data_IF_813618807112
#
_entry.id   IF_813618807112
#
_cell.length_a   1.000
_cell.length_b   1.000
_cell.length_c   1.000
_cell.angle_alpha   90.00
_cell.angle_beta   90.00
_cell.angle_gamma   90.00
#
_symmetry.space_group_name_H-M   'P 1'
#
loop_
_entity.id
_entity.type
_entity.pdbx_description
1 polymer ?
#
# COMPACT_ATOMS: atom_id res chain seq x y z
N UNK A 1 24.32 -28.49 -23.70
CA UNK A 1 22.88 -27.50 -23.69
C UNK A 1 22.14 -27.00 -22.48
N UNK A 2 21.73 -28.20 -22.01
CA UNK A 2 20.77 -27.73 -20.33
C UNK A 2 21.55 -26.68 -19.48
N UNK A 3 23.06 -27.71 -18.90
CA UNK A 3 23.87 -27.35 -18.05
C UNK A 3 23.88 -25.98 -18.09
N UNK A 4 24.70 -25.32 -19.69
CA UNK A 4 24.69 -23.80 -19.72
C UNK A 4 23.29 -23.05 -19.37
N UNK A 5 22.26 -23.51 -19.93
CA UNK A 5 20.87 -22.95 -19.53
C UNK A 5 20.49 -22.97 -18.15
N UNK A 6 21.36 -23.99 -16.81
CA UNK A 6 20.67 -23.77 -16.16
C UNK A 6 21.69 -22.84 -15.18
N UNK A 7 22.96 -22.86 -15.52
CA UNK A 7 24.08 -21.92 -15.23
C UNK A 7 24.00 -20.10 -15.14
N UNK A 8 23.07 -19.74 -16.74
CA UNK A 8 22.08 -18.81 -16.80
C UNK A 8 21.05 -18.17 -16.31
N UNK A 9 20.59 -19.24 -15.81
CA UNK A 9 19.06 -19.06 -14.87
C UNK A 9 19.48 -18.78 -13.17
N UNK A 10 20.68 -19.44 -12.99
CA UNK A 10 21.53 -19.62 -11.37
C UNK A 10 21.59 -17.74 -11.33
N UNK A 11 22.71 -17.54 -12.49
CA UNK A 11 23.18 -16.53 -12.49
C UNK A 11 21.87 -15.33 -12.81
N UNK A 12 21.28 -15.15 -13.38
CA UNK A 12 20.18 -14.25 -13.38
C UNK A 12 19.49 -13.85 -12.08
N UNK A 13 19.08 -15.35 -10.96
CA UNK A 13 18.43 -15.17 -9.76
C UNK A 13 19.48 -14.59 -8.77
N UNK A 14 20.56 -15.02 -9.28
CA UNK A 14 21.77 -13.99 -7.96
C UNK A 14 21.54 -12.35 -8.33
N UNK A 15 21.56 -11.93 -9.38
CA UNK A 15 21.64 -10.76 -9.82
C UNK A 15 20.50 -10.00 -9.00
N UNK A 16 19.09 -10.82 -9.49
CA UNK A 16 17.38 -10.23 -8.53
C UNK A 16 18.38 -10.46 -6.98
N UNK A 17 18.45 -11.54 -6.19
CA UNK A 17 19.02 -11.00 -5.06
C UNK A 17 19.63 -9.93 -4.68
N UNK A 18 21.05 -9.64 -5.41
CA UNK A 18 21.60 -8.44 -5.01
C UNK A 18 21.22 -7.27 -4.63
N UNK A 19 20.20 -6.98 -6.33
CA UNK A 19 19.21 -5.96 -6.06
C UNK A 19 18.35 -5.66 -4.90
N UNK A 20 17.42 -7.02 -4.99
CA UNK A 20 16.69 -7.09 -3.46
C UNK A 20 17.49 -6.39 -2.50
N UNK A 21 18.62 -7.09 -1.94
CA UNK A 21 19.41 -6.50 -0.72
C UNK A 21 19.61 -5.12 -0.35
N UNK A 22 19.73 -4.40 -1.51
CA UNK A 22 19.99 -2.83 -1.98
C UNK A 22 18.42 -2.71 -1.60
N UNK A 23 17.30 -3.03 -2.77
CA UNK A 23 16.16 -2.31 -2.65
C UNK A 23 15.62 -2.32 -1.40
N UNK A 24 15.33 -3.04 -0.65
CA UNK A 24 14.53 -3.57 0.38
C UNK A 24 14.86 -2.33 1.43
N UNK A 25 15.84 -2.53 1.83
CA UNK A 25 16.48 -1.74 2.54
C UNK A 25 16.08 -0.08 2.13
N UNK A 26 16.40 0.30 1.34
CA UNK A 26 16.10 1.76 0.54
C UNK A 26 14.92 2.21 0.81
N UNK A 27 14.55 1.13 0.38
CA UNK A 27 12.49 1.20 0.94
C UNK A 27 11.82 1.55 1.93
N UNK A 28 12.62 0.59 3.08
CA UNK A 28 12.56 0.74 4.41
C UNK A 28 12.79 2.20 5.21
N UNK A 29 14.02 2.64 4.41
CA UNK A 29 14.74 3.82 5.16
C UNK A 29 13.52 5.25 4.35
N UNK A 30 13.66 5.12 3.69
CA UNK A 30 12.62 5.91 2.36
C UNK A 30 10.96 6.37 2.83
N UNK A 31 10.48 5.26 3.30
CA UNK A 31 8.81 4.88 3.96
C UNK A 31 8.93 5.76 5.25
N UNK A 32 9.54 4.88 5.98
CA UNK A 32 9.78 5.19 7.36
C UNK A 32 10.14 6.60 8.04
N UNK A 33 11.13 7.45 6.95
CA UNK A 33 11.69 8.73 7.05
C UNK A 33 10.16 9.73 6.50
N UNK A 34 9.50 9.28 5.40
CA UNK A 34 9.05 10.02 4.53
C UNK A 34 7.03 10.15 5.26
N UNK A 35 6.98 8.85 6.04
CA UNK A 35 5.49 8.45 6.88
C UNK A 35 6.06 9.03 8.15
N UNK A 36 7.35 9.20 8.73
CA UNK A 36 7.29 10.10 10.01
C UNK A 36 7.13 11.49 9.71
N UNK A 37 7.61 12.29 8.94
CA UNK A 37 7.30 13.27 8.70
C UNK A 37 5.82 14.01 8.39
N UNK A 38 5.32 12.71 7.81
CA UNK A 38 3.77 13.06 6.98
C UNK A 38 2.64 13.22 8.59
N UNK A 39 3.64 12.03 9.48
CA UNK A 39 2.90 11.85 11.16
C UNK A 39 2.98 13.26 11.65
N UNK A 40 3.83 13.40 12.08
CA UNK A 40 4.59 15.02 12.67
C UNK A 40 3.40 16.22 11.90
N UNK A 41 3.13 16.25 10.58
CA UNK A 41 2.12 16.84 10.16
C UNK A 41 0.90 16.91 10.19
N UNK A 42 0.01 15.77 10.64
CA UNK A 42 -0.99 15.15 10.42
C UNK A 42 -1.35 15.57 12.29
N UNK A 43 -0.01 15.53 13.57
CA UNK A 43 -0.30 15.44 14.27
C UNK A 43 -0.32 17.39 14.85
N UNK A 44 0.49 17.63 14.23
CA UNK A 44 0.64 19.62 14.79
C UNK A 44 0.11 20.10 13.86
N UNK A 45 -0.44 20.17 12.51
CA UNK A 45 -0.52 21.07 11.64
C UNK A 45 -2.12 20.67 11.22
N UNK A 46 -2.62 19.57 10.95
CA UNK A 46 -3.48 19.22 10.73
C UNK A 46 -5.11 20.28 11.33
N UNK A 47 -5.93 20.53 10.96
CA UNK A 47 -6.83 21.50 11.12
C UNK A 47 -8.02 20.61 11.79
N UNK A 48 -9.16 21.47 12.91
CA UNK A 48 -9.48 20.93 13.99
C UNK A 48 -10.95 20.42 13.02
N UNK A 49 -11.23 21.16 12.21
CA UNK A 49 -12.44 20.54 11.32
C UNK A 49 -12.57 19.33 10.27
N UNK A 50 -10.99 18.85 10.20
CA UNK A 50 -10.96 18.10 9.83
C UNK A 50 -10.12 16.79 10.51
N UNK A 51 -11.09 16.25 11.92
CA UNK A 51 -10.53 15.04 12.77
C UNK A 51 -10.44 13.87 12.27
N UNK A 52 -11.60 13.68 11.38
CA UNK A 52 -12.24 12.13 10.48
C UNK A 52 -11.04 11.57 9.55
N UNK A 53 -11.30 13.21 8.57
CA UNK A 53 -9.89 12.46 7.63
C UNK A 53 -8.52 12.44 7.94
N UNK A 54 -8.04 13.05 9.20
CA UNK A 54 -6.99 12.79 10.11
C UNK A 54 -6.54 11.88 10.57
N UNK A 55 -7.96 11.22 10.76
CA UNK A 55 -7.74 9.54 11.26
C UNK A 55 -7.42 8.91 10.38
N UNK A 56 -8.69 8.87 9.55
CA UNK A 56 -8.16 7.97 8.00
C UNK A 56 -6.96 7.96 7.67
N UNK A 57 -5.55 9.50 7.57
CA UNK A 57 -4.77 9.59 7.23
C UNK A 57 -3.95 8.35 7.98
N UNK A 58 -3.83 8.84 9.60
CA UNK A 58 -3.18 8.25 10.29
C UNK A 58 -3.22 6.73 10.19
N UNK A 59 -4.16 6.18 10.10
CA UNK A 59 -4.53 4.80 10.01
C UNK A 59 -4.13 4.21 8.83
N UNK A 60 -4.04 4.76 7.42
CA UNK A 60 -3.33 4.37 6.34
C UNK A 60 -1.34 4.51 6.64
N UNK A 61 -1.51 5.56 6.74
CA UNK A 61 -0.11 5.62 6.99
C UNK A 61 0.92 4.31 7.99
N UNK A 62 -0.01 4.11 8.90
CA UNK A 62 0.61 3.17 9.98
C UNK A 62 0.89 2.08 9.31
N UNK A 63 -0.39 1.58 8.27
CA UNK A 63 -0.45 0.31 7.61
C UNK A 63 0.51 -0.29 6.85
N UNK A 64 1.20 1.12 6.09
CA UNK A 64 1.80 1.25 5.34
C UNK A 64 3.16 1.05 5.78
N UNK A 65 3.66 1.78 7.12
CA UNK A 65 4.59 1.58 7.58
C UNK A 65 4.80 0.02 7.83
N UNK A 66 3.78 -0.79 8.60
CA UNK A 66 3.55 -1.72 8.96
C UNK A 66 3.69 -2.91 7.70
N UNK A 67 3.07 -2.34 7.07
CA UNK A 67 3.71 -3.60 5.66
C UNK A 67 5.02 -3.50 5.28
N UNK A 68 5.83 -2.21 5.31
CA UNK A 68 6.73 -2.26 4.65
C UNK A 68 7.83 -2.89 5.43
N UNK A 69 7.97 -2.31 7.05
CA UNK A 69 8.68 -3.51 8.18
C UNK A 69 8.36 -4.61 7.67
N UNK A 70 6.98 -5.35 7.75
CA UNK A 70 7.09 -6.75 7.43
C UNK A 70 7.61 -7.39 6.02
N UNK A 71 7.35 -6.60 5.01
CA UNK A 71 8.13 -7.29 3.64
C UNK A 71 9.43 -6.84 3.90
N UNK A 72 10.03 -5.79 3.97
CA UNK A 72 11.86 -5.97 4.49
C UNK A 72 12.13 -7.36 5.19
N UNK A 73 11.48 -7.00 6.39
CA UNK A 73 11.74 -8.33 7.20
C UNK A 73 11.80 -10.05 6.24
N UNK A 74 10.80 -10.08 5.53
CA UNK A 74 10.42 -10.99 4.71
C UNK A 74 11.29 -11.14 3.43
N UNK A 75 11.39 -10.24 2.96
CA UNK A 75 11.61 -10.17 0.98
C UNK A 75 11.08 -11.19 0.30
N UNK A 76 10.35 -11.78 0.56
CA UNK A 76 9.38 -12.55 -0.42
C UNK A 76 10.08 -12.56 -1.57
N UNK A 77 9.75 -14.36 -1.84
CA UNK A 77 10.07 -14.45 -3.36
C UNK A 77 8.57 -15.27 -3.91
N UNK A 78 8.00 -15.40 -4.53
CA UNK A 78 6.30 -15.88 -5.17
C UNK A 78 7.14 -16.25 -6.50
N UNK A 79 7.22 -18.12 -6.44
CA UNK A 79 7.20 -18.65 -7.63
C UNK A 79 5.82 -18.88 -8.64
N UNK A 80 5.09 -18.19 -9.50
CA UNK A 80 4.16 -18.39 -10.01
C UNK A 80 4.27 -19.21 -11.14
N UNK A 81 5.08 -19.97 -11.60
CA UNK A 81 5.09 -21.23 -12.59
C UNK A 81 4.39 -22.35 -12.57
N UNK A 82 4.16 -22.60 -11.38
CA UNK A 82 2.87 -23.70 -10.77
C UNK A 82 1.47 -23.06 -10.74
N UNK A 83 0.54 -24.03 -11.65
CA UNK A 83 -0.88 -23.77 -11.46
C UNK A 83 -1.25 -23.61 -10.06
N UNK A 84 -1.46 -24.48 -9.49
CA UNK A 84 -1.74 -24.90 -7.87
C UNK A 84 -1.16 -24.41 -6.91
N UNK A 85 -0.17 -25.39 -7.06
CA UNK A 85 0.74 -24.80 -5.87
C UNK A 85 2.04 -23.75 -5.75
N UNK A 86 1.92 -22.88 -5.29
CA UNK A 86 2.66 -21.75 -4.97
C UNK A 86 3.61 -21.46 -4.35
N UNK A 87 5.33 -21.93 -4.17
CA UNK A 87 5.79 -21.85 -3.27
C UNK A 87 6.43 -20.57 -3.03
N UNK A 88 6.38 -20.52 -1.55
CA UNK A 88 6.62 -18.92 -1.15
C UNK A 88 7.74 -18.86 -0.42
N UNK A 89 9.17 -18.22 -0.42
CA UNK A 89 10.68 -18.13 -0.29
C UNK A 89 10.53 -16.64 0.44
N UNK A 90 11.47 -17.18 1.49
CA UNK A 90 11.91 -15.83 2.54
C UNK A 90 13.42 -15.70 2.16
N UNK A 91 14.02 -14.66 1.70
CA UNK A 91 15.54 -14.14 1.23
C UNK A 91 15.79 -13.43 3.16
N UNK A 92 14.87 -12.49 3.75
CA UNK A 92 15.18 -11.84 4.68
C UNK A 92 15.24 -12.30 5.97
N UNK A 93 15.75 -11.45 6.60
CA UNK A 93 15.84 -11.59 8.25
C UNK A 93 15.00 -13.05 8.98
N UNK A 94 13.78 -12.91 8.59
CA UNK A 94 12.86 -13.63 8.87
C UNK A 94 13.27 -15.40 8.85
N UNK A 95 13.95 -15.50 7.85
CA UNK A 95 14.53 -16.71 7.50
C UNK A 95 15.00 -17.83 8.49
N UNK A 96 15.60 -16.68 9.51
CA UNK A 96 16.35 -17.56 10.73
C UNK A 96 15.63 -18.14 11.78
N UNK A 97 14.12 -17.51 11.84
CA UNK A 97 13.07 -18.49 12.95
C UNK A 97 11.96 -19.29 12.14
N UNK A 98 11.01 -19.11 12.94
CA UNK A 98 10.42 -20.53 12.90
C UNK A 98 9.52 -19.88 11.31
N UNK A 99 9.19 -21.33 10.42
CA UNK A 99 8.88 -21.32 9.08
C UNK A 99 6.87 -20.64 9.28
N UNK A 100 6.28 -21.32 10.20
CA UNK A 100 4.92 -21.01 10.81
C UNK A 100 5.04 -19.34 11.01
N UNK A 101 5.75 -18.39 11.56
CA UNK A 101 5.72 -16.91 12.14
C UNK A 101 5.91 -16.30 10.81
N UNK A 102 7.20 -16.83 9.84
CA UNK A 102 7.07 -16.51 8.02
C UNK A 102 6.27 -15.71 7.74
N UNK A 103 5.47 -17.32 7.63
CA UNK A 103 4.54 -17.37 6.48
C UNK A 103 2.93 -16.46 7.63
N UNK A 104 2.90 -16.81 8.93
CA UNK A 104 2.41 -15.44 9.09
C UNK A 104 2.62 -14.09 9.05
N UNK A 105 3.72 -13.69 8.97
CA UNK A 105 4.13 -12.75 8.62
C UNK A 105 3.95 -12.15 7.29
N UNK A 106 3.76 -13.21 6.48
CA UNK A 106 3.43 -12.91 4.98
C UNK A 106 2.30 -12.65 4.64
N UNK A 107 1.33 -13.24 5.21
CA UNK A 107 0.04 -13.50 5.21
C UNK A 107 -0.84 -12.05 5.70
N UNK A 108 0.23 -11.61 6.75
CA UNK A 108 -0.45 -10.29 7.32
C UNK A 108 -0.10 -9.02 6.80
N UNK A 109 1.10 -9.01 6.01
CA UNK A 109 1.40 -8.42 5.14
C UNK A 109 0.82 -8.09 3.51
N UNK A 110 -0.17 -8.86 3.52
CA UNK A 110 -0.33 -9.19 2.27
C UNK A 110 -2.34 -8.29 3.00
N UNK A 111 -2.76 -8.64 3.39
CA UNK A 111 -4.25 -8.54 4.57
C UNK A 111 -3.47 -6.81 4.88
N UNK A 112 -3.12 -6.49 5.11
CA UNK A 112 -2.04 -5.21 5.41
C UNK A 112 -1.95 -4.09 4.00
N UNK A 113 -1.91 -4.78 3.14
CA UNK A 113 -1.66 -3.89 1.77
C UNK A 113 -3.31 -4.17 1.36
N UNK A 114 -3.62 -5.01 1.43
CA UNK A 114 -5.45 -4.54 1.00
C UNK A 114 -5.89 -3.40 2.10
N UNK A 115 -5.45 -3.88 2.82
CA UNK A 115 -6.05 -2.54 4.00
C UNK A 115 -6.01 -1.52 3.68
N UNK A 116 -5.06 -1.05 3.34
CA UNK A 116 -4.19 0.34 2.90
C UNK A 116 -5.00 0.83 1.30
N UNK A 117 -5.09 -0.51 0.40
CA UNK A 117 -6.09 0.41 -0.66
C UNK A 117 -7.34 0.29 -0.18
N UNK A 118 -7.90 -0.21 0.58
CA UNK A 118 -9.32 -0.05 1.15
C UNK A 118 -9.57 0.62 1.78
N UNK A 119 -8.79 1.39 2.28
CA UNK A 119 -8.55 2.67 3.15
C UNK A 119 -8.44 3.94 2.17
N UNK A 120 -7.95 3.79 1.11
CA UNK A 120 -7.47 4.66 0.24
C UNK A 120 -8.81 5.03 -0.25
N UNK A 121 -9.89 4.08 -1.02
CA UNK A 121 -10.88 4.10 -1.80
C UNK A 121 -11.85 4.40 -0.79
N UNK A 122 -12.17 4.19 0.65
CA UNK A 122 -13.01 4.43 1.67
C UNK A 122 -13.08 6.20 1.87
N UNK A 123 -11.61 6.33 1.74
CA UNK A 123 -11.58 8.10 1.95
C UNK A 123 -11.64 8.85 0.77
N UNK A 124 -11.41 8.44 -0.16
CA UNK A 124 -12.45 9.01 -1.56
C UNK A 124 -13.49 8.47 -1.39
N UNK A 125 -14.35 7.89 -1.18
CA UNK A 125 -15.87 7.72 -1.33
C UNK A 125 -16.82 8.64 0.10
N UNK A 126 -15.77 8.75 1.22
CA UNK A 126 -16.19 9.62 2.19
C UNK A 126 -16.25 11.52 1.93
N UNK A 127 -15.23 11.98 0.96
CA UNK A 127 -15.10 13.14 0.44
C UNK A 127 -16.14 13.29 -0.83
N UNK A 128 -16.22 11.97 -1.49
CA UNK A 128 -17.10 11.89 -2.12
C UNK A 128 -18.91 12.35 -1.77
N UNK A 129 -18.95 11.68 -0.41
CA UNK A 129 -20.06 11.42 -0.18
C UNK A 129 -20.41 13.00 0.45
N UNK A 130 -19.38 13.43 0.89
CA UNK A 130 -19.33 14.91 1.75
C UNK A 130 -19.68 16.03 0.34
N UNK A 131 -19.41 15.98 -0.40
CA UNK A 131 -19.95 16.87 -1.47
C UNK A 131 -21.15 16.30 -1.85
N UNK A 132 -21.64 15.51 -2.67
CA UNK A 132 -22.59 15.09 -3.46
C UNK A 132 -23.82 14.18 -2.38
N UNK A 133 -23.46 14.23 -1.12
CA UNK A 133 -24.58 13.75 -0.44
C UNK A 133 -25.49 14.53 0.54
N UNK A 134 -26.83 14.04 0.62
CA UNK A 134 -28.14 14.66 1.30
C UNK A 134 -27.89 15.42 2.54
N UNK A 135 -26.57 15.12 3.08
CA UNK A 135 -26.31 14.96 4.80
C UNK A 135 -25.23 14.53 4.98
N UNK A 136 -24.28 14.68 6.24
CA UNK A 136 -23.22 14.43 6.62
C UNK A 136 -23.59 12.95 6.77
N UNK A 137 -22.59 12.50 6.76
CA UNK A 137 -21.97 10.42 7.32
C UNK A 137 -21.27 10.79 8.57
N UNK A 138 -22.14 10.79 10.07
CA UNK A 138 -21.95 10.63 11.04
C UNK A 138 -22.19 9.69 11.99
N UNK A 139 -21.24 9.04 13.46
CA UNK A 139 -22.07 8.47 13.84
C UNK A 139 -22.28 7.12 13.42
N UNK A 140 -22.93 6.31 13.84
CA UNK A 140 -23.84 5.25 13.08
C UNK A 140 -23.19 4.84 11.99
N UNK A 141 -24.02 5.69 11.10
CA UNK A 141 -23.77 5.27 9.71
C UNK A 141 -22.63 5.25 9.01
N UNK A 142 -21.95 6.43 9.62
CA UNK A 142 -19.84 6.72 9.07
C UNK A 142 -19.35 4.67 9.63
N UNK A 143 -20.18 4.58 10.80
CA UNK A 143 -19.37 3.35 11.15
C UNK A 143 -19.88 2.26 10.31
N UNK A 144 -20.93 1.73 9.99
CA UNK A 144 -21.75 0.58 9.37
C UNK A 144 -20.90 0.46 8.13
N UNK A 145 -20.67 1.99 7.22
CA UNK A 145 -20.35 2.50 5.83
C UNK A 145 -18.78 1.92 5.67
N UNK A 146 -18.09 2.17 7.17
CA UNK A 146 -16.78 1.99 7.55
C UNK A 146 -16.65 0.85 7.18
N UNK A 147 -17.61 0.03 7.92
CA UNK A 147 -17.52 -1.53 8.15
C UNK A 147 -17.34 -2.23 6.74
N UNK A 148 -18.43 -2.16 5.89
CA UNK A 148 -18.80 -2.39 5.01
C UNK A 148 -17.98 -2.35 3.92
N UNK A 149 -16.95 -1.70 4.14
CA UNK A 149 -16.08 -1.42 2.93
C UNK A 149 -14.63 -1.96 3.04
N UNK A 150 -14.82 -2.65 4.75
CA UNK A 150 -13.50 -3.41 5.58
C UNK A 150 -13.62 -5.60 5.50
N UNK A 151 -14.96 -5.31 4.78
CA UNK A 151 -15.21 -6.92 4.92
C UNK A 151 -14.71 -7.51 3.74
N UNK A 152 -14.00 -7.31 3.01
CA UNK A 152 -12.88 -7.63 2.24
C UNK A 152 -11.65 -7.81 3.07
N UNK A 153 -10.97 -7.43 3.68
CA UNK A 153 -10.13 -7.55 4.68
C UNK A 153 -10.57 -8.70 5.88
N UNK A 154 -11.65 -8.66 6.31
CA UNK A 154 -12.01 -9.58 7.23
C UNK A 154 -12.10 -10.95 6.95
N UNK A 155 -12.31 -10.91 5.08
CA UNK A 155 -12.49 -12.40 4.99
C UNK A 155 -11.38 -12.45 4.61
N UNK A 156 -10.36 -12.14 3.93
CA UNK A 156 -8.61 -12.39 3.36
C UNK A 156 -7.82 -12.63 4.94
N UNK A 157 -8.77 -12.01 6.01
CA UNK A 157 -7.52 -12.33 7.18
C UNK A 157 -7.95 -13.57 8.11
N UNK A 158 -9.16 -14.17 7.78
CA UNK A 158 -10.00 -15.39 8.34
C UNK A 158 -9.24 -16.38 7.51
N UNK A 159 -9.24 -16.57 5.87
CA UNK A 159 -8.53 -17.17 5.29
C UNK A 159 -7.38 -17.11 5.17
N UNK A 160 -6.47 -16.21 5.72
CA UNK A 160 -5.77 -16.16 5.96
C UNK A 160 -4.76 -17.55 7.27
N UNK A 161 -5.17 -16.88 8.08
CA UNK A 161 -5.15 -17.56 9.49
C UNK A 161 -5.81 -19.04 8.83
N UNK A 162 -6.51 -19.74 8.18
CA UNK A 162 -6.38 -21.01 7.81
C UNK A 162 -5.48 -21.59 6.57
N UNK A 163 -5.14 -20.86 6.06
CA UNK A 163 -3.92 -20.76 5.10
C UNK A 163 -2.36 -21.14 5.89
N UNK A 164 -2.51 -20.63 6.79
CA UNK A 164 -1.23 -20.82 7.89
C UNK A 164 -1.11 -22.31 8.52
N UNK A 165 -2.59 -22.41 9.19
CA UNK A 165 -2.42 -23.44 9.77
C UNK A 165 -2.11 -24.72 9.41
N UNK A 166 -2.68 -24.83 7.51
CA UNK A 166 -2.81 -25.78 6.78
C UNK A 166 -2.04 -25.89 6.05
N UNK A 167 -0.79 -24.87 5.87
CA UNK A 167 -0.06 -24.47 4.65
C UNK A 167 1.62 -24.00 4.72
N UNK A 168 1.90 -24.47 6.61
CA UNK A 168 2.76 -24.44 6.72
C UNK A 168 3.13 -25.47 6.54
N UNK A 169 4.88 -25.19 5.96
CA UNK A 169 5.85 -26.78 6.38
C UNK A 169 6.13 -27.25 8.08
N UNK A 170 6.34 -28.33 8.24
CA UNK A 170 6.33 -28.28 9.52
C UNK A 170 7.52 -27.97 10.08
N UNK A 171 7.41 -27.46 11.01
CA UNK A 171 8.74 -26.90 11.89
C UNK A 171 9.50 -27.63 11.51
N UNK A 172 10.96 -27.69 11.14
CA UNK A 172 11.76 -28.00 10.57
C UNK A 172 12.69 -29.02 11.82
N UNK A 173 12.57 -30.02 11.59
CA UNK A 173 12.94 -31.33 12.66
C UNK A 173 14.25 -30.97 12.18
N UNK A 174 15.00 -30.54 13.05
CA UNK A 174 16.57 -30.52 13.21
C UNK A 174 16.48 -32.12 13.26
N UNK A 175 16.50 -32.64 11.96
CA UNK A 175 17.31 -34.42 12.38
C UNK A 175 18.75 -34.32 12.01
N UNK A 176 19.61 -34.24 12.57
CA UNK A 176 20.97 -34.38 12.46
C UNK A 176 20.88 -36.03 13.25
N UNK A 177 21.07 -36.68 12.27
CA UNK A 177 21.40 -38.24 12.18
C UNK A 177 19.34 -38.52 11.73
N UNK A 178 19.37 -39.10 10.44
CA UNK A 178 19.56 -40.59 10.48
C UNK A 178 19.82 -40.52 9.00
N UNK A 179 20.50 -41.97 8.49
CA UNK A 179 20.82 -42.47 7.26
C UNK A 179 19.90 -43.29 6.77
N UNK A 180 20.04 -43.01 5.35
CA UNK A 180 19.06 -43.46 4.26
C UNK A 180 17.39 -43.05 4.34
N UNK A 181 17.37 -41.77 3.30
CA UNK A 181 16.12 -42.16 2.12
C UNK A 181 16.31 -40.73 1.49
N UNK A 182 16.41 -40.59 0.15
CA UNK A 182 15.66 -39.70 -0.58
C UNK A 182 15.49 -38.59 -0.43
N UNK A 183 15.60 -37.67 0.68
CA UNK A 183 15.29 -36.31 1.44
C UNK A 183 15.91 -35.45 0.75
N UNK A 184 15.45 -34.25 -0.22
CA UNK A 184 16.06 -33.32 -0.79
C UNK A 184 16.14 -32.53 0.55
N UNK A 185 17.58 -32.20 0.57
CA UNK A 185 18.82 -31.52 1.04
C UNK A 185 18.07 -29.86 1.12
N UNK A 186 17.57 -29.47 2.12
CA UNK A 186 17.43 -28.15 1.97
C UNK A 186 18.04 -27.09 3.09
N UNK A 187 19.46 -26.76 1.76
CA UNK A 187 20.82 -26.13 3.00
C UNK A 187 21.42 -25.63 1.61
N UNK A 188 20.32 -24.57 0.90
CA UNK A 188 21.00 -23.24 0.45
C UNK A 188 20.74 -22.48 1.77
N UNK A 189 21.90 -22.04 2.16
CA UNK A 189 22.11 -20.73 3.36
C UNK A 189 21.59 -19.63 2.98
N UNK A 190 20.72 -19.49 1.37
CA UNK A 190 20.60 -18.16 0.78
C UNK A 190 18.76 -17.95 0.94
N UNK A 191 18.20 -18.93 1.19
CA UNK A 191 17.16 -18.85 1.31
C UNK A 191 15.58 -19.93 1.99
N UNK A 192 14.90 -19.53 2.73
CA UNK A 192 14.02 -20.56 3.21
C UNK A 192 12.85 -20.46 2.40
N UNK A 193 11.94 -21.77 2.26
CA UNK A 193 10.50 -22.05 1.83
C UNK A 193 9.76 -21.68 3.03
N UNK A 194 8.87 -20.80 3.16
CA UNK A 194 8.26 -20.86 3.92
C UNK A 194 6.54 -20.89 4.41
N UNK A 195 6.33 -21.37 3.31
CA UNK A 195 4.89 -21.64 3.07
C UNK A 195 4.22 -21.94 1.59
N UNK A 196 3.50 -22.54 1.44
CA UNK A 196 2.96 -22.50 0.04
C UNK A 196 1.42 -22.34 -0.21
N UNK A 197 1.10 -21.55 -1.36
CA UNK A 197 -0.37 -21.00 -1.42
C UNK A 197 -1.09 -22.24 -2.64
N UNK A 198 -2.20 -22.79 -2.24
CA UNK A 198 -2.52 -23.76 -2.71
C UNK A 198 -3.83 -23.16 -3.44
N UNK A 199 -3.52 -23.03 -4.36
CA UNK A 199 -4.42 -22.23 -5.00
C UNK A 199 -5.57 -23.18 -5.56
N UNK A 200 -5.60 -24.42 -5.42
CA UNK A 200 -6.72 -25.41 -5.83
C UNK A 200 -7.58 -25.48 -4.32
N UNK A 201 -7.41 -24.89 -2.95
CA UNK A 201 -8.41 -25.55 -2.04
C UNK A 201 -8.77 -23.74 -2.16
N UNK A 202 -10.47 -23.86 -1.24
CA UNK A 202 -10.75 -22.82 -1.11
C UNK A 202 -10.73 -21.58 -0.13
N UNK A 203 -9.95 -22.03 0.51
CA UNK A 203 -9.15 -20.68 1.67
C UNK A 203 -8.33 -19.88 0.80
N UNK A 204 -7.17 -20.36 -0.27
CA UNK A 204 -6.86 -19.71 -1.32
C UNK A 204 -7.05 -18.89 -2.34
N UNK A 205 -8.08 -19.49 -2.91
CA UNK A 205 -8.78 -18.82 -4.17
C UNK A 205 -9.61 -17.93 -3.46
N UNK A 206 -10.47 -17.99 -2.26
CA UNK A 206 -11.03 -16.49 -1.93
C UNK A 206 -10.44 -15.65 -1.19
N UNK A 207 -9.26 -15.88 -1.15
CA UNK A 207 -8.13 -14.73 -0.32
C UNK A 207 -7.25 -13.99 -1.38
N UNK A 208 -7.40 -14.85 -2.60
CA UNK A 208 -6.69 -14.59 -4.23
C UNK A 208 -7.85 -13.48 -5.15
N UNK A 209 -9.07 -14.13 -4.75
CA UNK A 209 -9.82 -13.00 -4.92
C UNK A 209 -10.32 -11.70 -4.41
N UNK A 210 -10.41 -11.65 -2.64
CA UNK A 210 -9.94 -10.94 -2.42
C UNK A 210 -8.70 -9.78 -2.70
N UNK A 211 -7.36 -10.16 -2.75
CA UNK A 211 -6.28 -9.72 -2.68
C UNK A 211 -6.49 -8.74 -4.41
N UNK A 212 -6.93 -9.70 -5.40
CA UNK A 212 -7.54 -9.37 -7.17
C UNK A 212 -8.26 -7.86 -7.19
N UNK A 213 -9.96 -8.29 -6.05
CA UNK A 213 -10.42 -7.03 -6.02
C UNK A 213 -9.81 -5.89 -5.40
N UNK A 214 -9.39 -6.05 -4.29
CA UNK A 214 -7.89 -4.45 -4.05
C UNK A 214 -7.17 -4.04 -4.98
N UNK A 215 -7.16 -4.88 -5.90
CA UNK A 215 -5.80 -4.64 -6.81
C UNK A 215 -6.69 -3.89 -7.80
N UNK A 216 -7.30 -4.58 -8.46
CA UNK A 216 -8.47 -4.22 -9.62
C UNK A 216 -9.23 -3.11 -9.79
N UNK A 217 -10.31 -3.48 -8.54
CA UNK A 217 -11.51 -2.91 -8.58
C UNK A 217 -11.51 -1.29 -7.57
N UNK A 218 -10.38 -1.45 -6.53
CA UNK A 218 -10.13 -0.10 -5.63
C UNK A 218 -9.56 1.05 -6.75
N UNK A 219 -8.93 1.10 -8.04
CA UNK A 219 -8.98 2.01 -8.40
C UNK A 219 -10.02 2.82 -9.64
N UNK A 220 -10.60 1.63 -9.90
CA UNK A 220 -11.89 1.90 -11.11
C UNK A 220 -12.31 2.59 -10.20
N UNK A 221 -12.93 2.23 -9.20
CA UNK A 221 -14.29 3.04 -8.20
C UNK A 221 -13.59 4.61 -7.44
N UNK A 222 -12.07 4.07 -7.36
CA UNK A 222 -11.30 5.33 -6.99
C UNK A 222 -11.79 6.46 -8.05
N UNK A 223 -11.65 5.84 -9.30
CA UNK A 223 -11.51 6.70 -10.46
C UNK A 223 -13.32 7.46 -10.76
N UNK A 224 -13.97 6.52 -10.54
CA UNK A 224 -15.36 6.58 -10.54
C UNK A 224 -15.91 7.71 -9.72
N UNK A 225 -15.34 7.66 -8.67
CA UNK A 225 -15.77 8.64 -7.41
C UNK A 225 -15.63 10.23 -7.62
N UNK A 226 -14.08 10.12 -8.14
CA UNK A 226 -13.29 11.50 -8.54
C UNK A 226 -13.77 12.34 -9.74
N UNK A 227 -14.24 11.21 -10.84
CA UNK A 227 -15.78 12.08 -11.58
C UNK A 227 -16.64 12.22 -11.25
N UNK A 228 -17.44 11.68 -10.34
CA UNK A 228 -18.54 11.97 -10.27
C UNK A 228 -18.53 13.25 -9.01
N UNK A 229 -17.74 13.24 -7.74
CA UNK A 229 -17.31 14.25 -7.11
C UNK A 229 -17.18 15.53 -7.90
N UNK A 230 -15.87 15.49 -9.31
CA UNK A 230 -15.92 17.06 -10.08
C UNK A 230 -16.76 17.36 -11.21
N UNK A 231 -17.60 16.34 -11.10
CA UNK A 231 -19.01 16.69 -11.88
C UNK A 231 -19.75 17.97 -11.16
N UNK A 232 -20.21 17.63 -9.76
CA UNK A 232 -20.87 18.31 -8.70
C UNK A 232 -20.07 19.07 -8.05
N UNK A 233 -19.03 19.28 -8.14
CA UNK A 233 -18.04 20.18 -7.12
C UNK A 233 -18.74 21.94 -7.49
N UNK A 234 -18.64 22.05 -8.54
CA UNK A 234 -19.15 23.35 -9.74
C UNK A 234 -20.27 23.77 -8.81
N UNK A 235 -20.95 22.88 -8.57
CA UNK A 235 -22.65 23.13 -8.29
C UNK A 235 -22.98 22.44 -6.65
N UNK A 236 -22.15 22.58 -6.00
CA UNK A 236 -22.31 22.15 -4.58
C UNK A 236 -21.84 23.44 -4.00
N UNK A 237 -20.23 23.76 -4.30
CA UNK A 237 -19.55 24.59 -3.66
C UNK A 237 -19.47 25.78 -4.26
N UNK A 238 -20.73 26.00 -5.32
CA UNK A 238 -20.43 27.53 -5.68
C UNK A 238 -20.76 28.66 -5.02
N UNK A 239 -21.55 28.69 -3.85
CA UNK A 239 -22.09 29.36 -2.92
C UNK A 239 -20.80 29.38 -1.31
N UNK A 240 -19.80 28.42 -1.74
CA UNK A 240 -18.91 28.25 -0.63
C UNK A 240 -17.31 29.74 -1.02
N UNK A 241 -16.72 29.57 -0.39
CA UNK A 241 -15.46 30.63 -0.17
C UNK A 241 -14.29 30.19 -1.50
N UNK A 242 -13.94 31.12 -2.15
CA UNK A 242 -13.21 30.21 -3.07
C UNK A 242 -12.10 29.60 -2.66
N UNK A 243 -11.49 29.76 -1.58
CA UNK A 243 -10.29 28.98 -0.50
C UNK A 243 -10.92 27.93 -0.04
N UNK A 244 -12.00 27.22 0.23
CA UNK A 244 -12.77 25.88 0.41
C UNK A 244 -12.98 25.44 -1.01
N UNK A 245 -13.36 25.77 -2.38
CA UNK A 245 -13.32 25.36 -3.33
C UNK A 245 -11.74 24.55 -3.63
N UNK A 246 -10.76 25.94 -3.22
CA UNK A 246 -9.23 25.40 -4.09
C UNK A 246 -9.02 24.21 -3.31
N UNK A 247 -9.21 24.52 -1.63
CA UNK A 247 -8.61 23.19 -0.97
C UNK A 247 -9.60 21.81 -1.46
N UNK A 248 -10.68 21.83 -1.16
CA UNK A 248 -11.08 20.11 -2.09
C UNK A 248 -11.13 19.92 -3.49
N UNK A 249 -10.83 20.89 -4.21
CA UNK A 249 -9.70 20.39 -5.70
C UNK A 249 -8.69 19.74 -5.27
N UNK A 250 -8.01 20.58 -4.69
CA UNK A 250 -6.12 20.12 -4.09
C UNK A 250 -6.12 18.91 -3.91
N UNK A 251 -6.72 18.64 -2.21
CA UNK A 251 -7.01 17.81 -1.50
C UNK A 251 -7.72 15.90 -2.72
N UNK A 252 -8.34 16.17 -2.97
CA UNK A 252 -9.43 15.64 -4.35
C UNK A 252 -8.31 14.69 -5.43
N UNK A 253 -7.74 16.06 -5.77
CA UNK A 253 -6.12 15.49 -6.78
C UNK A 253 -5.27 14.48 -5.72
N UNK A 254 -4.94 15.08 -4.44
CA UNK A 254 -3.75 14.29 -4.33
C UNK A 254 -4.10 12.63 -3.74
N UNK A 255 -5.22 12.59 -3.70
CA UNK A 255 -5.87 11.23 -3.06
C UNK A 255 -6.27 10.44 -4.46
N UNK A 256 -6.62 11.04 -5.73
CA UNK A 256 -6.29 10.43 -6.81
C UNK A 256 -5.01 10.25 -7.60
N UNK A 257 -4.07 10.84 -7.20
CA UNK A 257 -2.54 10.73 -7.48
C UNK A 257 -2.40 9.56 -6.86
N UNK A 258 -2.63 9.09 -5.61
CA UNK A 258 -1.94 8.09 -4.67
C UNK A 258 -2.78 6.56 -5.22
N UNK A 259 -3.94 7.01 -5.48
CA UNK A 259 -5.01 5.80 -6.29
C UNK A 259 -3.70 5.16 -7.79
N UNK A 260 -3.48 6.36 -8.31
CA UNK A 260 -2.75 6.58 -9.28
C UNK A 260 -1.84 5.59 -9.50
N UNK A 261 -0.74 5.69 -8.17
CA UNK A 261 0.25 5.13 -7.80
C UNK A 261 0.79 3.61 -8.39
N UNK A 262 -0.93 3.23 -7.29
CA UNK A 262 -1.22 2.11 -7.65
C UNK A 262 -1.26 1.02 -8.57
N UNK A 263 -1.84 1.92 -9.27
CA UNK A 263 -1.99 1.56 -10.82
C UNK A 263 -0.80 1.46 -11.70
N UNK A 264 0.25 2.37 -11.42
CA UNK A 264 1.12 2.30 -12.20
C UNK A 264 2.45 1.21 -11.27
N UNK A 265 2.40 0.96 -10.04
CA UNK A 265 3.55 -0.08 -9.58
C UNK A 265 2.73 -1.12 -9.23
N UNK A 266 1.87 -1.12 -9.09
CA UNK A 266 1.28 -2.66 -7.99
C UNK A 266 0.20 -3.94 -9.51
N UNK A 267 -0.56 -2.73 -10.20
CA UNK A 267 -1.07 -3.46 -11.45
C UNK A 267 -0.10 -4.28 -12.46
N UNK A 268 1.19 -3.93 -12.75
CA UNK A 268 1.53 -4.54 -13.61
C UNK A 268 2.37 -5.68 -13.72
N UNK A 269 2.95 -5.27 -12.12
CA UNK A 269 3.44 -6.67 -11.52
C UNK A 269 2.35 -8.10 -10.67
N UNK A 270 1.16 -7.52 -10.90
CA UNK A 270 0.54 -8.31 -10.86
C UNK A 270 -0.61 -9.44 -11.72
N UNK A 271 -0.45 -8.28 -12.68
CA UNK A 271 -1.24 -9.15 -14.46
C UNK A 271 -0.22 -9.97 -14.31
N UNK A 272 1.44 -9.65 -14.75
CA UNK A 272 2.44 -10.74 -14.71
C UNK A 272 2.32 -12.04 -13.78
N UNK A 273 1.92 -11.82 -12.74
CA UNK A 273 1.91 -12.93 -11.51
C UNK A 273 0.68 -13.56 -12.48
N UNK A 274 -0.48 -12.96 -12.61
CA UNK A 274 -1.79 -14.18 -13.54
C UNK A 274 -1.61 -14.59 -14.85
N UNK A 275 -0.23 -13.83 -15.60
CA UNK A 275 0.01 -14.57 -17.02
C UNK A 275 0.80 -15.46 -16.30
N UNK A 276 1.83 -15.79 -15.60
CA UNK A 276 2.69 -16.67 -15.07
C UNK A 276 1.54 -17.88 -14.69
N UNK A 277 0.72 -17.56 -13.92
CA UNK A 277 -0.28 -18.10 -13.49
C UNK A 277 -0.51 -19.04 -14.26
N UNK A 278 -1.61 -18.73 -15.40
CA UNK A 278 -1.86 -19.06 -16.51
C UNK A 278 -0.78 -19.88 -17.45
N UNK A 279 -0.03 -19.49 -17.89
CA UNK A 279 0.90 -19.95 -18.75
C UNK A 279 2.21 -20.68 -18.39
N UNK A 280 2.07 -20.97 -16.82
CA UNK A 280 3.07 -21.47 -16.72
C UNK A 280 4.57 -20.59 -16.87
N UNK A 281 4.61 -19.97 -16.96
CA UNK A 281 6.07 -18.86 -17.67
C UNK A 281 6.30 -18.64 -16.49
N UNK A 282 7.80 -18.71 -16.50
CA UNK A 282 8.82 -17.83 -15.20
C UNK A 282 9.16 -16.21 -15.50
N UNK A 283 8.49 -15.82 -14.90
CA UNK A 283 8.78 -14.27 -14.62
C UNK A 283 9.68 -13.42 -13.74
N UNK A 284 11.05 -13.43 -13.68
CA UNK A 284 11.75 -13.08 -12.06
C UNK A 284 11.33 -11.42 -11.92
N UNK A 285 11.28 -10.94 -12.73
CA UNK A 285 10.93 -9.72 -12.23
C UNK A 285 9.55 -9.44 -11.29
N UNK A 286 8.67 -10.52 -11.94
CA UNK A 286 7.30 -10.22 -11.23
C UNK A 286 7.25 -11.09 -9.47
N UNK A 287 8.40 -12.51 -9.56
CA UNK A 287 8.43 -13.03 -8.39
C UNK A 287 9.15 -12.01 -7.22
N UNK A 288 10.28 -11.49 -7.75
CA UNK A 288 10.84 -10.55 -7.03
C UNK A 288 9.94 -9.46 -6.38
N UNK A 289 9.69 -8.87 -7.00
CA UNK A 289 9.08 -7.47 -7.01
C UNK A 289 7.26 -7.27 -6.78
N UNK A 290 6.67 -8.30 -6.98
CA UNK A 290 5.52 -8.29 -6.99
C UNK A 290 5.02 -7.85 -5.33
N UNK A 291 5.84 -8.47 -4.43
CA UNK A 291 5.63 -8.09 -2.67
C UNK A 291 5.64 -6.51 -2.40
N UNK A 292 7.01 -6.10 -3.38
CA UNK A 292 7.86 -5.16 -2.97
C UNK A 292 6.91 -3.56 -3.73
N UNK A 293 5.81 -4.06 -5.30
CA UNK A 293 5.26 -3.18 -5.58
C UNK A 293 4.05 -2.32 -4.80
N UNK A 294 3.76 -2.74 -3.41
CA UNK A 294 2.50 -1.80 -2.97
C UNK A 294 3.15 -0.69 -2.09
N UNK A 295 4.41 -1.05 -1.46
CA UNK A 295 4.85 0.05 -0.88
C UNK A 295 5.60 0.65 -1.53
N UNK A 296 6.06 0.40 -2.59
CA UNK A 296 6.49 2.02 -3.65
C UNK A 296 5.34 2.98 -3.93
N UNK A 297 4.12 2.14 -3.87
CA UNK A 297 3.56 3.16 -4.05
C UNK A 297 3.09 4.09 -2.63
N UNK A 298 3.09 3.09 -1.55
CA UNK A 298 3.07 3.69 0.14
C UNK A 298 4.46 5.00 0.01
N UNK A 299 5.78 4.91 -0.60
CA UNK A 299 6.35 5.86 -0.42
C UNK A 299 6.13 7.15 -1.13
N UNK A 300 5.44 6.89 -1.82
CA UNK A 300 5.10 8.27 -2.68
C UNK A 300 3.77 9.21 -1.68
N UNK A 301 3.36 8.33 -0.94
CA UNK A 301 2.17 8.76 -0.32
C UNK A 301 1.86 9.79 0.64
N UNK A 302 3.43 9.94 1.50
CA UNK A 302 3.62 11.05 2.27
C UNK A 302 3.41 12.31 1.55
N UNK A 303 4.65 11.97 0.20
CA UNK A 303 5.03 13.56 -0.29
C UNK A 303 3.83 14.07 -1.16
N UNK A 304 2.75 12.96 -1.56
CA UNK A 304 1.29 13.39 -2.15
C UNK A 304 0.42 14.12 -1.33
N UNK A 305 0.48 14.05 -0.32
CA UNK A 305 0.05 14.08 0.97
C UNK A 305 0.15 15.70 1.30
N UNK A 306 1.71 16.05 1.55
CA UNK A 306 2.35 16.95 2.25
C UNK A 306 2.03 18.34 0.92
N UNK A 307 2.45 18.01 -0.43
CA UNK A 307 1.78 18.87 -1.24
C UNK A 307 0.44 19.35 -1.61
N UNK A 308 -0.59 18.27 -1.83
CA UNK A 308 -2.19 18.56 -1.79
C UNK A 308 -3.14 19.14 -0.59
N UNK A 309 -2.58 19.01 0.69
CA UNK A 309 -2.97 19.47 1.70
C UNK A 309 -2.68 20.52 2.25
N UNK A 310 -3.18 21.58 1.25
CA UNK A 310 -2.82 23.02 1.18
C UNK A 310 -1.93 23.31 2.92
N UNK A 311 -2.71 23.23 4.27
CA UNK A 311 -2.19 23.62 5.21
C UNK A 311 -0.73 23.25 5.86
N UNK A 312 -0.77 21.85 5.37
CA UNK A 312 1.18 21.06 5.21
C UNK A 312 1.69 21.62 4.15
N UNK A 313 1.57 21.96 2.88
CA UNK A 313 1.78 22.95 2.13
C UNK A 313 2.47 24.56 2.15
N UNK A 314 1.76 25.16 2.89
CA UNK A 314 2.09 26.40 3.44
C UNK A 314 2.67 26.56 4.91
N UNK A 315 2.58 25.44 5.21
CA UNK A 315 3.81 25.50 6.51
C UNK A 315 5.20 25.04 6.03
N UNK A 316 5.24 24.63 5.28
CA UNK A 316 6.37 24.35 4.56
C UNK A 316 6.98 25.00 3.69
N UNK A 317 6.32 25.96 3.03
CA UNK A 317 6.47 27.01 2.06
C UNK A 317 6.81 28.34 3.36
N UNK A 318 6.53 28.54 4.40
CA UNK A 318 6.52 29.60 5.77
C UNK A 318 7.37 29.53 6.48
N UNK A 319 8.35 27.84 6.52
CA UNK A 319 9.92 27.50 6.33
C UNK A 319 10.75 28.35 5.68
N UNK A 320 10.71 28.11 4.33
CA UNK A 320 11.31 28.50 2.99
C UNK A 320 11.43 30.10 3.18
N UNK A 321 10.11 30.68 3.55
CA UNK A 321 10.13 32.43 3.18
C UNK A 321 10.87 32.57 4.15
N UNK A 322 10.71 32.06 5.58
CA UNK A 322 11.20 32.89 6.28
C UNK A 322 12.92 32.89 6.30
N UNK A 323 13.48 31.93 5.83
CA UNK A 323 14.70 31.71 5.40
C UNK A 323 15.51 32.82 4.31
N UNK A 324 14.19 33.73 3.29
CA UNK A 324 14.82 35.00 2.86
C UNK A 324 14.51 36.04 3.25
N UNK A 325 15.97 36.74 3.40
CA UNK A 325 15.17 38.42 4.35
C UNK A 325 14.15 39.22 3.60
N UNK A 326 13.09 39.50 4.23
CA UNK A 326 12.15 40.03 3.31
C UNK A 326 12.83 41.61 2.60
N UNK A 327 12.74 41.63 1.51
CA UNK A 327 12.42 42.36 0.79
C UNK A 327 11.16 42.83 0.80
N UNK A 328 10.66 43.81 2.13
CA UNK A 328 9.80 44.38 1.89
C UNK A 328 9.23 44.90 0.26
N UNK A 329 8.33 44.61 0.09
CA UNK A 329 7.15 45.24 -0.68
C UNK A 329 6.49 45.73 -0.14
N UNK A 330 6.00 47.40 0.17
CA UNK A 330 4.83 48.20 0.94
C UNK A 330 4.32 48.17 -0.12
N UNK A 331 3.34 47.32 -0.35
CA UNK A 331 2.02 47.82 -1.15
C UNK A 331 1.07 46.57 -0.99
N UNK A 332 0.00 46.24 -0.22
CA UNK A 332 -0.88 46.23 -0.15
C UNK A 332 -1.65 46.22 1.05
N UNK A 333 -1.99 47.24 1.94
CA UNK A 333 -2.97 47.45 3.01
C UNK A 333 -3.53 48.93 2.75
N UNK A 334 -4.16 48.90 1.50
CA UNK A 334 -5.14 50.06 1.01
C UNK A 334 -6.43 49.63 0.40
N UNK A 335 -7.51 49.24 0.16
CA UNK A 335 -8.45 49.09 0.18
C UNK A 335 -9.92 48.23 0.55
N UNK A 336 -10.16 48.59 2.21
CA UNK A 336 -11.14 47.82 2.59
C UNK A 336 -11.47 48.81 3.66
N UNK A 337 -12.25 49.85 3.31
CA UNK A 337 -13.21 50.85 4.08
C UNK A 337 -14.21 50.97 3.18
N UNK A 338 -15.06 50.58 4.17
CA UNK A 338 -16.58 50.60 3.13
C UNK A 338 -16.78 52.27 3.33
N UNK A 339 -17.70 52.85 2.19
CA UNK A 339 -17.59 54.04 2.23
C UNK A 339 -19.28 54.24 2.30
N UNK A 340 -20.02 54.04 4.00
CA UNK A 340 -21.33 53.94 3.52
C UNK A 340 -21.51 55.77 4.21
N UNK A 341 -22.42 56.56 4.15
CA UNK A 341 -23.18 57.61 4.70
C UNK A 341 -22.89 58.90 3.57
N UNK A 342 -23.76 59.74 3.12
CA UNK A 342 -23.72 60.29 1.73
C UNK A 342 -25.46 60.16 1.61
#
# INVERSE_FOLDING_TARGET
MLQKTTQTANAAVEIYIKISEIVYPTFLGTTIIAHSILLLFIIFFSPSHLKFLRILLLKTSIFDVLATVINFYIQPRILADRKENIPVYCYGLCRQMNTQLCFSLYMAWQTLSLAVGISMSYTLFFKYHKINGKGPLVGWRMFISMFLFYIPCFISTICSVIIVIRNTLPPMSRKVGDEDDDEVEITDIRYSEIGRMTLGEIPNKVNFAMMSYGIYFSPILAFWFRWKSNKNLKTTISGASPYLQYHAKSVMTGLALQVFMHFIFYIPLFSLYLYSLYTGTEILLQQFFLAMSPNLAATFDPLINLYYVVPYRRRIKSWFERSQPQRTSPLRVASITPSAIG
#
